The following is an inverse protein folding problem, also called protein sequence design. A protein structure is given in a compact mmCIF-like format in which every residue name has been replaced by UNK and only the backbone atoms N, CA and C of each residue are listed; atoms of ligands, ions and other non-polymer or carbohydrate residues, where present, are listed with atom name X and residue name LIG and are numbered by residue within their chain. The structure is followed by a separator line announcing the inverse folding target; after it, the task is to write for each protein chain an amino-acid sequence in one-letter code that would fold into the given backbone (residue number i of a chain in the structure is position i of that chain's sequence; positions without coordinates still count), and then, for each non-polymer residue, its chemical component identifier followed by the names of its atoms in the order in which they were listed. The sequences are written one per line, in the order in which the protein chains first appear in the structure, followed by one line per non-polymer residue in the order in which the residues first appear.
data_IF_313018167816
#
_entry.id   IF_313018167816
#
_cell.length_a   1.000
_cell.length_b   1.000
_cell.length_c   1.000
_cell.angle_alpha   90.00
_cell.angle_beta   90.00
_cell.angle_gamma   90.00
#
_symmetry.space_group_name_H-M   'P 1'
#
loop_
_entity.id
_entity.type
_entity.pdbx_description
1 polymer ?
#
# COMPACT_ATOMS: atom_id res chain seq x y z
N UNK A 1 41.24 -13.46 4.84
CA UNK A 1 41.60 -12.97 5.65
C UNK A 1 42.45 -11.89 5.05
N UNK A 2 41.91 -10.86 5.31
CA UNK A 2 42.82 -9.58 4.88
C UNK A 2 43.82 -9.46 6.31
N UNK A 3 45.28 -8.97 5.66
CA UNK A 3 46.34 -8.88 6.56
C UNK A 3 46.91 -7.41 6.65
N UNK A 4 46.73 -6.80 8.00
CA UNK A 4 47.50 -5.77 7.75
C UNK A 4 48.59 -5.06 7.74
N UNK A 5 49.16 -4.49 7.40
CA UNK A 5 50.33 -4.30 6.89
C UNK A 5 50.68 -2.85 6.81
N UNK A 6 51.83 -2.12 6.95
CA UNK A 6 51.92 -0.44 7.40
C UNK A 6 52.59 -0.52 5.80
N UNK A 7 51.94 0.48 4.85
CA UNK A 7 51.95 1.25 3.81
C UNK A 7 51.60 2.26 3.90
N UNK A 8 52.59 3.24 2.63
CA UNK A 8 52.98 4.84 2.61
C UNK A 8 51.84 5.34 1.57
N UNK A 9 51.49 6.70 1.77
CA UNK A 9 50.76 6.64 0.83
C UNK A 9 51.14 8.57 0.32
N UNK A 10 51.61 8.80 -1.16
CA UNK A 10 51.66 10.52 -1.79
C UNK A 10 50.42 11.30 -1.13
N UNK A 11 49.52 10.83 -0.32
CA UNK A 11 48.47 11.90 -0.12
C UNK A 11 47.89 12.03 1.35
N UNK A 12 47.47 12.35 1.82
CA UNK A 12 47.23 12.32 3.40
C UNK A 12 46.05 11.33 4.06
N UNK A 13 45.03 11.02 3.02
CA UNK A 13 43.95 9.79 3.40
C UNK A 13 44.44 9.04 1.84
N UNK A 14 44.06 7.60 2.18
CA UNK A 14 43.62 6.25 0.99
C UNK A 14 42.91 7.32 0.39
N UNK A 15 41.76 7.78 0.44
CA UNK A 15 41.07 8.61 -0.96
C UNK A 15 41.44 9.29 -1.84
N UNK A 16 42.71 10.71 -1.06
CA UNK A 16 42.78 11.57 -1.94
C UNK A 16 44.41 11.21 -2.76
N UNK A 17 45.14 9.90 -2.21
CA UNK A 17 46.06 9.48 -2.70
C UNK A 17 45.96 8.72 -4.36
N UNK A 18 47.12 8.71 -4.90
CA UNK A 18 47.18 8.62 -5.95
C UNK A 18 47.84 6.93 -6.58
N UNK A 19 48.88 7.04 -5.32
CA UNK A 19 49.19 5.80 -5.16
C UNK A 19 49.91 4.98 -3.54
N UNK A 20 49.97 4.11 -3.83
CA UNK A 20 50.23 3.18 -2.44
C UNK A 20 51.84 2.65 -2.80
N UNK A 21 52.47 2.64 -1.40
CA UNK A 21 54.15 2.46 -1.44
C UNK A 21 54.16 1.64 -0.46
N UNK A 22 55.25 0.51 -0.65
CA UNK A 22 55.93 -0.21 0.28
C UNK A 22 57.05 0.56 1.61
N UNK A 23 57.34 2.14 0.99
CA UNK A 23 58.47 2.59 1.66
C UNK A 23 58.28 4.06 1.89
N UNK A 24 58.72 4.36 2.87
CA UNK A 24 58.47 5.70 3.47
C UNK A 24 58.85 7.04 2.02
N UNK A 25 60.31 6.53 1.19
CA UNK A 25 60.48 7.54 0.28
C UNK A 25 59.67 7.50 -1.22
N UNK A 26 58.60 6.77 -0.70
CA UNK A 26 57.63 6.30 -1.66
C UNK A 26 57.99 6.21 -3.49
N UNK A 27 59.37 5.45 -3.20
CA UNK A 27 59.83 4.98 -4.04
C UNK A 27 59.79 3.37 -5.30
N UNK A 28 58.95 2.53 -4.23
CA UNK A 28 58.76 1.32 -4.31
C UNK A 28 57.08 1.18 -4.19
N UNK A 29 56.54 1.28 -5.04
CA UNK A 29 54.70 0.73 -5.38
C UNK A 29 54.33 -0.23 -4.97
N UNK A 30 53.42 -0.29 -4.06
CA UNK A 30 52.65 -1.41 -3.05
C UNK A 30 52.33 -2.43 -4.59
N UNK A 31 52.41 -3.91 -4.23
CA UNK A 31 51.84 -4.78 -5.31
C UNK A 31 50.40 -4.26 -5.67
N UNK A 32 49.84 -4.66 -7.09
CA UNK A 32 48.85 -4.63 -7.78
C UNK A 32 47.50 -5.09 -6.45
N UNK A 33 46.30 -4.41 -6.08
CA UNK A 33 45.25 -5.10 -5.16
C UNK A 33 44.93 -4.64 -5.03
N UNK A 34 43.66 -4.70 -3.83
CA UNK A 34 42.81 -3.81 -3.00
C UNK A 34 43.50 -3.22 -1.50
N UNK A 35 43.20 -2.22 -1.41
CA UNK A 35 43.76 -1.77 -0.13
C UNK A 35 42.92 -0.83 0.96
N UNK A 36 42.90 -1.03 1.86
CA UNK A 36 41.78 -0.58 2.68
C UNK A 36 42.07 -0.02 3.94
N UNK A 37 41.81 1.49 4.18
CA UNK A 37 42.22 2.33 5.15
C UNK A 37 41.45 2.32 6.63
N UNK A 38 40.39 0.97 6.38
CA UNK A 38 38.91 1.23 7.67
C UNK A 38 37.75 2.09 6.92
N UNK A 39 37.41 2.60 5.85
CA UNK A 39 36.76 3.63 5.39
C UNK A 39 36.57 3.35 3.96
N UNK A 40 37.43 3.36 3.14
CA UNK A 40 36.80 2.66 1.63
C UNK A 40 38.38 1.68 1.10
N UNK A 41 37.75 1.25 0.12
CA UNK A 41 38.09 0.07 -0.58
C UNK A 41 38.76 0.87 -1.70
N UNK A 42 40.18 0.94 -2.34
CA UNK A 42 40.71 1.02 -3.73
C UNK A 42 41.51 0.51 -4.41
N UNK A 43 41.75 0.23 -5.98
CA UNK A 43 42.65 -1.04 -6.33
C UNK A 43 43.81 -0.55 -6.99
N UNK A 44 44.96 -0.81 -6.59
CA UNK A 44 45.91 -0.15 -7.08
C UNK A 44 46.36 -1.54 -8.23
N UNK A 45 46.35 -0.52 -9.73
CA UNK A 45 46.97 -1.12 -10.80
C UNK A 45 47.63 -0.48 -11.62
N UNK A 46 49.10 -1.19 -11.35
CA UNK A 46 49.97 -0.53 -12.12
C UNK A 46 50.60 0.78 -11.50
N UNK A 47 50.65 0.90 -10.25
CA UNK A 47 50.78 2.10 -9.24
C UNK A 47 49.76 3.29 -9.28
N UNK A 48 48.59 2.69 -10.06
CA UNK A 48 47.87 3.87 -10.03
C UNK A 48 46.53 3.11 -8.83
N UNK A 49 46.05 4.31 -8.18
CA UNK A 49 44.94 3.92 -7.20
C UNK A 49 43.97 4.31 -8.35
N UNK A 50 42.82 3.11 -8.59
CA UNK A 50 41.56 3.68 -9.10
C UNK A 50 40.97 4.39 -8.50
N UNK A 51 39.30 4.88 -8.81
CA UNK A 51 38.26 5.44 -8.28
C UNK A 51 38.27 4.28 -7.35
N UNK A 52 37.48 4.86 -6.20
CA UNK A 52 37.15 3.88 -4.83
C UNK A 52 36.01 3.05 -5.40
N UNK A 53 35.69 1.79 -4.33
CA UNK A 53 34.94 1.06 -4.47
C UNK A 53 34.48 0.87 -3.19
N UNK A 54 32.94 0.50 -3.45
CA UNK A 54 32.45 0.03 -2.39
C UNK A 54 33.22 -1.28 -1.76
N UNK A 55 33.41 -1.35 -0.56
CA UNK A 55 33.74 -2.82 0.53
C UNK A 55 32.52 -3.69 0.89
N UNK A 56 32.41 -4.58 -0.34
CA UNK A 56 31.44 -5.56 0.66
C UNK A 56 31.49 -6.01 1.73
N UNK A 57 32.56 -5.95 1.90
CA UNK A 57 33.29 -6.77 3.65
C UNK A 57 32.70 -5.42 4.57
N UNK A 58 32.68 -4.05 4.20
CA UNK A 58 32.98 -3.41 4.61
C UNK A 58 30.95 -2.72 5.23
N UNK A 59 29.55 -3.79 4.65
CA UNK A 59 28.77 -3.05 4.44
C UNK A 59 28.39 -3.14 5.87
N UNK A 60 27.61 -2.57 6.55
CA UNK A 60 26.92 -1.83 7.69
C UNK A 60 25.37 -3.49 7.88
N UNK A 61 25.31 -3.67 8.71
CA UNK A 61 24.26 -4.85 8.89
C UNK A 61 22.70 -4.11 8.77
N UNK A 62 21.77 -4.59 8.00
CA UNK A 62 20.61 -4.43 7.69
C UNK A 62 20.09 -4.59 9.43
N UNK A 63 19.10 -3.98 9.85
CA UNK A 63 18.18 -4.18 10.98
C UNK A 63 19.02 -3.48 11.73
N UNK A 64 19.66 -2.37 11.75
CA UNK A 64 19.95 -1.21 12.79
C UNK A 64 19.43 -0.33 13.04
N UNK A 65 20.03 0.81 13.54
CA UNK A 65 19.25 1.67 13.71
C UNK A 65 19.09 2.52 12.81
N UNK A 66 17.88 3.86 12.33
CA UNK A 66 17.99 4.36 11.05
C UNK A 66 19.28 5.37 11.18
N UNK A 67 19.73 5.46 9.77
CA UNK A 67 20.95 6.03 9.17
C UNK A 67 20.82 7.88 8.91
N UNK A 68 20.86 8.49 10.01
CA UNK A 68 20.44 9.61 9.82
C UNK A 68 21.56 10.87 9.22
N UNK A 69 21.26 11.68 8.63
CA UNK A 69 22.28 12.68 8.61
C UNK A 69 21.67 14.05 7.99
N UNK A 70 22.35 15.11 8.88
CA UNK A 70 22.01 16.64 8.54
C UNK A 70 22.85 17.19 7.89
N UNK A 71 23.10 17.42 6.06
CA UNK A 71 23.82 18.21 5.66
C UNK A 71 23.39 19.52 5.39
N UNK A 72 25.26 20.28 6.12
CA UNK A 72 25.17 21.71 5.82
C UNK A 72 25.19 22.44 4.77
N UNK A 73 25.72 21.29 3.38
CA UNK A 73 25.97 22.01 2.81
C UNK A 73 25.45 21.00 1.25
N UNK A 74 24.68 20.43 1.28
CA UNK A 74 24.40 19.26 0.63
C UNK A 74 25.32 18.12 0.39
N UNK A 75 24.94 16.91 -0.39
CA UNK A 75 25.73 16.02 -0.44
C UNK A 75 25.53 14.65 -1.63
N UNK A 76 26.31 13.99 -1.97
CA UNK A 76 25.94 12.49 -2.58
C UNK A 76 26.35 11.47 -1.17
N UNK A 77 25.60 10.36 -0.72
CA UNK A 77 25.81 9.78 0.45
C UNK A 77 25.73 8.16 0.31
N UNK A 78 26.78 7.48 0.10
CA UNK A 78 26.47 6.00 -0.59
C UNK A 78 26.73 5.48 0.70
N UNK A 79 25.88 4.21 0.61
CA UNK A 79 25.44 3.12 2.09
C UNK A 79 25.79 2.23 1.61
N UNK A 80 26.48 1.46 1.76
CA UNK A 80 26.71 -0.09 1.61
C UNK A 80 25.79 -1.17 3.25
N UNK A 81 25.06 -1.93 2.40
CA UNK A 81 24.56 -2.64 3.44
C UNK A 81 24.46 -4.50 3.56
N UNK A 82 24.68 -4.84 4.53
CA UNK A 82 25.05 -6.05 4.30
C UNK A 82 23.40 -6.60 4.65
N UNK A 83 22.79 -7.75 3.94
CA UNK A 83 21.38 -8.21 3.83
C UNK A 83 21.49 -9.67 4.46
N UNK A 84 22.55 -10.40 4.23
CA UNK A 84 22.51 -11.35 4.80
C UNK A 84 22.62 -12.88 3.53
N UNK A 85 21.88 -13.61 4.28
CA UNK A 85 22.09 -15.01 2.74
C UNK A 85 20.12 -14.99 3.11
N UNK A 86 19.62 -14.56 4.19
CA UNK A 86 17.60 -15.12 4.07
C UNK A 86 17.03 -14.11 2.87
N UNK A 87 16.41 -14.77 2.49
CA UNK A 87 14.92 -14.46 1.71
C UNK A 87 13.91 -13.79 2.18
N UNK A 88 12.74 -12.85 1.32
CA UNK A 88 11.91 -12.29 1.72
C UNK A 88 11.74 -10.81 1.12
N UNK A 89 11.31 -10.16 1.59
CA UNK A 89 11.09 -8.28 1.16
C UNK A 89 12.48 -7.98 2.32
N UNK A 90 13.01 -6.82 0.94
CA UNK A 90 13.93 -6.06 1.58
C UNK A 90 13.13 -4.38 1.59
N UNK A 91 12.61 -4.29 2.69
CA UNK A 91 11.84 -3.06 2.90
C UNK A 91 13.13 -1.40 3.32
N UNK A 92 13.54 -0.58 2.58
CA UNK A 92 13.70 0.21 2.52
C UNK A 92 12.77 1.64 2.90
N UNK A 93 12.74 2.32 4.26
CA UNK A 93 11.70 3.33 5.10
C UNK A 93 12.76 4.63 4.60
N UNK A 94 12.51 5.70 3.56
CA UNK A 94 13.15 7.13 3.63
C UNK A 94 12.91 7.86 3.65
N UNK A 95 12.67 8.65 4.86
CA UNK A 95 12.21 9.97 5.07
C UNK A 95 13.13 11.20 4.54
N UNK A 96 12.80 12.02 3.38
CA UNK A 96 13.78 13.16 3.39
C UNK A 96 13.17 13.95 4.06
N UNK A 97 12.67 14.30 5.26
CA UNK A 97 11.91 15.61 6.01
C UNK A 97 11.26 16.67 4.85
N UNK A 98 11.45 18.32 4.91
CA UNK A 98 11.19 18.55 4.43
C UNK A 98 12.05 19.48 2.86
N UNK A 99 13.33 18.89 2.75
CA UNK A 99 14.21 19.45 1.70
C UNK A 99 14.29 18.14 0.40
N UNK A 100 14.37 18.96 -0.67
CA UNK A 100 14.29 17.86 -1.95
C UNK A 100 15.51 16.77 -1.63
N UNK A 101 15.29 15.48 -1.68
CA UNK A 101 15.79 14.67 -1.69
C UNK A 101 15.48 13.21 -2.38
N UNK A 102 16.57 12.36 -3.51
CA UNK A 102 16.49 11.79 -4.23
C UNK A 102 17.19 10.23 -2.95
N UNK A 103 16.39 8.72 -3.54
CA UNK A 103 17.23 7.89 -3.32
C UNK A 103 16.82 7.39 -3.93
N UNK A 104 18.19 6.10 -4.52
CA UNK A 104 18.79 5.26 -5.35
C UNK A 104 18.88 3.98 -4.37
N UNK A 105 18.77 2.90 -5.04
CA UNK A 105 18.90 1.52 -4.01
C UNK A 105 19.30 0.80 -5.48
N UNK A 106 20.71 0.19 -5.36
CA UNK A 106 21.11 -0.89 -6.27
C UNK A 106 21.27 -2.62 -5.73
N UNK A 107 20.14 -3.36 -6.11
CA UNK A 107 20.50 -4.15 -5.99
C UNK A 107 20.06 -5.45 -7.01
N UNK A 108 20.89 -6.49 -7.27
CA UNK A 108 21.24 -7.29 -8.01
C UNK A 108 21.02 -6.89 -9.93
N UNK A 109 22.08 -6.25 -10.11
CA UNK A 109 22.05 -5.34 -10.77
C UNK A 109 20.96 -4.49 -11.37
N UNK A 110 19.79 -4.21 -10.63
CA UNK A 110 18.76 -3.18 -10.62
C UNK A 110 18.45 -2.81 -9.68
N UNK A 111 18.14 -1.31 -10.62
CA UNK A 111 17.73 0.36 -9.95
C UNK A 111 17.08 0.74 -9.73
N UNK A 112 16.38 1.28 -8.34
CA UNK A 112 14.98 1.26 -7.82
C UNK A 112 15.43 2.58 -7.02
N UNK A 113 14.92 3.68 -7.82
CA UNK A 113 14.38 4.98 -7.35
C UNK A 113 13.77 5.85 -7.35
N UNK A 114 13.50 6.68 -5.83
CA UNK A 114 12.33 7.16 -5.12
C UNK A 114 12.86 8.84 -4.99
N UNK A 115 11.91 9.83 -4.97
CA UNK A 115 11.88 11.39 -4.91
C UNK A 115 10.84 11.33 -4.10
N UNK A 116 10.63 12.24 -3.06
CA UNK A 116 9.47 13.33 -2.32
C UNK A 116 8.91 13.76 -3.65
N UNK A 117 7.32 13.19 -3.74
CA UNK A 117 6.80 14.21 -4.44
C UNK A 117 7.27 16.04 -4.30
N UNK A 118 6.64 16.22 -3.36
CA UNK A 118 7.36 18.05 -3.15
C UNK A 118 8.67 18.53 -4.02
N UNK A 119 9.43 17.16 -3.79
CA UNK A 119 10.67 17.76 -4.31
C UNK A 119 10.95 17.74 -5.50
N UNK A 120 10.07 16.26 -6.08
CA UNK A 120 10.10 16.50 -7.42
C UNK A 120 9.90 17.56 -8.50
N UNK A 121 8.69 17.76 -8.37
CA UNK A 121 8.30 19.32 -8.98
C UNK A 121 9.08 20.29 -8.71
N UNK A 122 9.89 20.55 -7.34
CA UNK A 122 10.76 21.48 -7.25
C UNK A 122 12.32 21.37 -7.85
N UNK A 123 12.70 19.99 -8.05
CA UNK A 123 14.21 19.31 -8.64
C UNK A 123 13.23 19.76 -10.28
N UNK A 124 12.24 19.64 -10.97
CA UNK A 124 12.21 19.84 -11.86
C UNK A 124 11.83 21.32 -12.86
N UNK A 125 12.01 21.68 -11.75
CA UNK A 125 11.82 23.30 -12.11
C UNK A 125 10.33 23.81 -12.37
N UNK A 126 9.24 22.87 -11.98
CA UNK A 126 7.76 23.33 -12.35
C UNK A 126 6.99 24.51 -11.34
N UNK A 127 7.03 25.33 -12.24
CA UNK A 127 6.74 26.76 -11.62
C UNK A 127 5.06 26.47 -10.55
N UNK A 128 4.67 25.41 -10.95
CA UNK A 128 3.24 24.92 -10.59
C UNK A 128 3.20 24.28 -9.45
N UNK A 129 4.09 24.23 -8.84
CA UNK A 129 4.05 23.12 -7.38
C UNK A 129 3.78 24.05 -6.34
N UNK A 130 3.41 23.15 -5.45
CA UNK A 130 2.47 24.04 -3.93
C UNK A 130 3.85 24.28 -3.33
N UNK A 131 3.63 25.69 -3.15
CA UNK A 131 4.77 26.49 -2.29
C UNK A 131 5.31 25.49 -1.13
N UNK A 132 6.86 25.25 -1.75
CA UNK A 132 7.55 24.11 -0.79
C UNK A 132 7.80 25.59 0.76
N UNK A 133 7.34 24.89 2.00
CA UNK A 133 7.83 26.11 3.00
C UNK A 133 8.69 25.62 3.87
N UNK A 134 9.73 26.61 2.56
CA UNK A 134 10.97 26.74 3.66
C UNK A 134 12.11 27.25 2.05
N UNK A 135 12.22 26.48 1.25
CA UNK A 135 13.25 26.88 0.37
C UNK A 135 12.66 26.46 -0.77
N UNK A 136 13.54 27.26 -2.05
CA UNK A 136 12.38 27.67 -3.70
C UNK A 136 14.05 26.64 -4.27
N UNK A 137 13.51 26.25 -5.75
CA UNK A 137 14.58 25.63 -6.34
C UNK A 137 15.52 26.58 -6.79
N UNK A 138 15.23 28.08 -6.78
CA UNK A 138 16.67 28.77 -6.51
C UNK A 138 17.43 29.14 -5.48
N UNK A 139 16.92 28.84 -4.78
CA UNK A 139 18.10 28.66 -3.10
C UNK A 139 18.93 27.15 -3.12
N UNK A 140 18.62 26.68 -3.98
CA UNK A 140 19.30 25.02 -3.30
C UNK A 140 20.08 25.18 -5.21
N UNK A 141 19.92 26.05 -6.42
CA UNK A 141 20.74 25.86 -7.94
C UNK A 141 20.25 24.73 -8.18
N UNK A 142 19.76 24.21 -7.68
CA UNK A 142 19.40 22.76 -8.62
C UNK A 142 18.21 23.06 -10.02
N UNK A 143 18.92 22.41 -10.67
CA UNK A 143 18.11 22.51 -12.68
C UNK A 143 18.10 21.08 -12.87
N UNK A 144 16.87 20.77 -13.42
CA UNK A 144 16.49 19.43 -13.54
C UNK A 144 17.26 19.10 -15.01
N UNK A 145 17.48 17.78 -15.22
CA UNK A 145 18.75 17.43 -16.16
C UNK A 145 19.71 17.89 -16.96
N UNK A 146 20.16 18.37 -15.41
CA UNK A 146 21.28 19.45 -15.53
C UNK A 146 22.45 18.80 -14.44
N UNK A 147 23.68 18.75 -14.92
CA UNK A 147 24.53 17.65 -13.85
C UNK A 147 24.79 18.83 -12.69
N UNK A 148 25.05 18.23 -11.24
CA UNK A 148 24.96 18.69 -10.43
C UNK A 148 26.39 17.71 -9.79
N UNK A 149 27.39 18.77 -9.48
CA UNK A 149 29.05 18.12 -8.63
C UNK A 149 28.61 18.31 -7.33
N UNK A 150 28.11 17.16 -6.43
CA UNK A 150 28.26 17.07 -4.66
C UNK A 150 29.41 16.32 -4.31
N UNK A 151 29.96 16.63 -3.01
CA UNK A 151 30.75 16.33 -2.18
C UNK A 151 30.00 14.78 -2.10
N UNK A 152 31.27 13.90 -2.28
CA UNK A 152 30.38 12.10 -1.84
C UNK A 152 31.05 11.74 -0.40
N UNK A 153 29.98 11.44 0.52
CA UNK A 153 30.41 10.90 1.85
C UNK A 153 29.82 9.41 1.69
N UNK A 154 30.28 8.27 2.59
CA UNK A 154 30.57 7.35 2.40
C UNK A 154 30.47 6.82 3.85
N UNK A 155 29.23 6.05 4.09
CA UNK A 155 28.55 5.60 5.40
C UNK A 155 29.56 4.46 6.03
N UNK A 156 30.44 4.03 6.98
CA UNK A 156 30.83 3.10 7.73
C UNK A 156 30.89 3.56 9.04
N UNK A 157 30.65 2.33 9.74
CA UNK A 157 30.80 2.00 10.85
C UNK A 157 30.02 3.55 12.12
N UNK A 158 29.12 3.45 10.92
CA UNK A 158 27.38 4.30 12.05
C UNK A 158 28.20 6.03 11.86
N UNK A 159 28.92 6.10 10.96
CA UNK A 159 29.32 8.09 10.58
C UNK A 159 29.62 7.87 9.21
N UNK A 160 28.96 8.90 8.35
CA UNK A 160 29.44 9.26 6.98
C UNK A 160 30.56 10.14 7.21
N UNK A 161 31.46 9.89 6.40
CA UNK A 161 32.75 10.79 5.88
C UNK A 161 32.66 11.14 4.39
N UNK A 162 33.53 12.31 4.57
CA UNK A 162 33.55 12.88 2.97
C UNK A 162 34.62 12.38 2.26
N UNK A 163 34.48 12.21 0.83
CA UNK A 163 35.50 11.58 0.42
C UNK A 163 36.71 12.08 -0.17
N UNK A 164 37.51 12.44 -1.08
CA UNK A 164 38.69 13.55 -1.76
C UNK A 164 37.93 13.58 -3.31
N UNK A 165 36.60 12.70 -3.52
CA UNK A 165 36.19 12.79 -4.74
C UNK A 165 34.72 13.19 -4.72
N UNK A 166 34.20 13.97 -4.82
CA UNK A 166 32.87 14.60 -5.68
C UNK A 166 32.21 13.53 -6.68
N UNK A 167 31.14 13.43 -6.37
CA UNK A 167 29.71 13.06 -7.25
C UNK A 167 29.14 13.82 -8.43
N UNK A 168 29.32 12.98 -9.52
CA UNK A 168 28.49 14.03 -10.73
C UNK A 168 26.99 13.67 -10.97
N UNK A 169 26.12 14.17 -10.20
CA UNK A 169 24.34 13.78 -10.37
C UNK A 169 23.62 14.42 -11.54
N UNK A 170 22.90 13.52 -12.11
CA UNK A 170 21.58 14.26 -12.81
C UNK A 170 20.69 13.88 -12.11
N UNK A 171 19.99 14.76 -12.22
CA UNK A 171 18.81 14.54 -11.28
C UNK A 171 17.39 14.88 -12.63
N UNK A 172 17.06 13.62 -12.69
CA UNK A 172 16.50 12.91 -14.26
C UNK A 172 14.83 13.40 -13.93
N UNK A 173 14.37 14.47 -14.78
CA UNK A 173 12.53 14.01 -14.60
C UNK A 173 11.63 12.83 -14.79
N UNK A 174 12.31 11.83 -15.70
CA UNK A 174 11.80 10.46 -15.76
C UNK A 174 12.25 9.48 -14.26
N UNK A 175 13.26 10.22 -13.16
CA UNK A 175 13.01 9.12 -12.23
C UNK A 175 12.45 9.70 -10.89
N UNK A 176 11.49 10.44 -11.62
CA UNK A 176 10.45 11.39 -10.10
C UNK A 176 9.13 10.19 -10.36
N UNK A 177 8.97 9.95 -8.69
CA UNK A 177 7.85 9.16 -8.66
C UNK A 177 6.62 9.92 -8.15
N UNK A 178 5.67 10.28 -9.16
CA UNK A 178 4.67 11.31 -8.61
C UNK A 178 3.78 10.41 -7.49
N UNK A 179 3.81 9.43 -7.16
CA UNK A 179 2.75 9.01 -6.03
C UNK A 179 3.41 9.15 -4.60
N UNK A 180 4.70 9.99 -4.77
CA UNK A 180 5.18 10.04 -2.86
C UNK A 180 4.39 10.88 -2.73
N UNK A 181 3.60 10.76 -1.22
CA UNK A 181 3.22 11.59 -0.87
C UNK A 181 4.21 12.74 0.06
N UNK A 182 4.24 13.73 0.36
CA UNK A 182 4.92 14.55 1.16
C UNK A 182 3.91 15.37 2.65
N UNK A 183 4.58 16.09 3.39
CA UNK A 183 6.07 15.39 3.93
C UNK A 183 5.86 13.87 4.64
N UNK A 184 6.37 12.90 4.75
CA UNK A 184 6.21 11.76 4.79
C UNK A 184 7.06 11.01 4.65
N UNK A 185 7.70 9.40 5.27
CA UNK A 185 8.35 8.97 4.77
C UNK A 185 7.93 8.02 3.52
N UNK A 186 8.82 7.71 2.67
CA UNK A 186 8.52 6.70 1.08
C UNK A 186 9.67 5.82 1.48
N UNK A 187 8.77 4.45 0.71
CA UNK A 187 9.21 3.54 1.06
C UNK A 187 9.58 2.16 -0.64
N UNK A 188 11.06 2.09 -0.57
CA UNK A 188 10.77 1.28 -1.47
C UNK A 188 10.92 -0.53 -1.02
N UNK A 189 10.51 -1.49 -1.76
CA UNK A 189 10.28 -3.11 -1.21
C UNK A 189 11.14 -3.01 -2.80
N UNK A 190 12.15 -4.21 -2.09
CA UNK A 190 12.82 -5.02 -2.86
C UNK A 190 12.50 -6.63 -2.48
N UNK A 191 12.27 -7.60 -3.93
CA UNK A 191 12.32 -8.99 -3.24
C UNK A 191 13.59 -9.58 -3.28
N UNK A 192 14.00 -9.96 -2.53
CA UNK A 192 14.73 -11.10 -2.59
C UNK A 192 14.52 -12.64 -2.59
N UNK A 193 14.47 -12.37 -3.56
CA UNK A 193 14.45 -14.52 -4.30
C UNK A 193 15.30 -15.66 -3.91
N UNK A 194 16.45 -14.74 -3.95
CA UNK A 194 17.61 -15.52 -3.93
C UNK A 194 18.52 -15.39 -2.73
N UNK A 195 19.82 -16.28 -2.23
CA UNK A 195 20.50 -16.44 -1.01
C UNK A 195 21.58 -15.06 -1.47
N UNK A 196 22.04 -15.45 -2.30
CA UNK A 196 22.71 -14.24 -3.44
C UNK A 196 22.11 -13.61 -4.38
N UNK A 197 22.39 -11.85 -4.09
CA UNK A 197 23.87 -11.16 -3.67
C UNK A 197 23.48 -10.91 -2.01
N UNK A 198 24.23 -10.79 -1.57
CA UNK A 198 24.04 -10.46 0.40
C UNK A 198 24.64 -8.89 0.63
N UNK A 199 24.26 -8.35 -0.30
CA UNK A 199 24.61 -6.67 -0.59
C UNK A 199 24.17 -5.85 -1.11
N UNK A 200 23.59 -5.02 -0.72
CA UNK A 200 22.99 -3.49 -1.66
C UNK A 200 23.78 -2.24 -1.45
N UNK A 201 23.38 -1.35 -2.69
CA UNK A 201 23.98 -0.41 -2.13
C UNK A 201 22.56 0.75 -2.30
N UNK A 202 23.01 1.82 -1.43
CA UNK A 202 22.15 2.85 -1.50
C UNK A 202 22.51 3.84 -1.28
N UNK A 203 22.55 5.34 -2.16
CA UNK A 203 22.49 6.47 -2.42
C UNK A 203 21.95 7.62 -2.73
N UNK A 204 21.93 8.18 -1.79
CA UNK A 204 21.54 9.09 -1.30
C UNK A 204 21.48 10.74 -1.79
N UNK A 205 20.80 11.42 -2.83
CA UNK A 205 21.58 12.65 -3.52
C UNK A 205 20.30 13.81 -2.71
N UNK A 206 21.39 14.95 -1.97
CA UNK A 206 21.06 15.52 -1.05
C UNK A 206 21.55 17.04 -1.75
N UNK A 207 20.92 17.29 -2.64
CA UNK A 207 21.37 18.73 -3.65
C UNK A 207 21.17 20.26 -2.91
N UNK A 208 20.22 19.90 -2.03
CA UNK A 208 20.08 20.95 -1.22
C UNK A 208 20.85 21.39 0.06
N UNK A 209 21.51 22.79 0.63
CA UNK A 209 22.05 22.75 1.61
C UNK A 209 20.92 22.34 2.41
N UNK A 210 21.32 22.43 4.24
CA UNK A 210 20.33 22.13 5.11
C UNK A 210 19.49 20.69 5.22
N UNK A 211 19.38 19.53 3.73
CA UNK A 211 19.29 18.83 3.64
C UNK A 211 18.98 17.33 5.08
N UNK A 212 18.71 17.06 5.13
CA UNK A 212 18.24 15.73 6.51
C UNK A 212 17.26 15.03 6.13
N UNK A 213 17.88 13.77 6.00
CA UNK A 213 17.33 12.51 6.08
C UNK A 213 17.18 11.47 7.32
N UNK A 214 16.18 10.13 6.89
CA UNK A 214 16.51 9.25 8.14
C UNK A 214 16.16 7.96 7.09
N UNK A 215 17.18 7.19 6.80
CA UNK A 215 17.06 5.81 6.15
C UNK A 215 16.79 4.68 7.36
N UNK A 216 15.67 3.43 7.23
CA UNK A 216 15.59 2.03 7.66
C UNK A 216 15.39 1.03 6.81
N UNK A 217 16.87 0.31 7.28
CA UNK A 217 16.76 -0.68 6.28
C UNK A 217 16.01 -1.89 7.02
N UNK A 218 15.15 -2.66 6.78
CA UNK A 218 15.11 -4.03 7.33
C UNK A 218 15.51 -5.25 6.81
N UNK A 219 15.97 -6.41 7.51
CA UNK A 219 16.76 -7.26 6.96
C UNK A 219 16.02 -7.87 6.51
N UNK A 220 16.23 -8.75 4.90
CA UNK A 220 14.86 -9.62 4.56
C UNK A 220 14.33 -10.99 5.68
N UNK A 221 13.44 -11.08 6.07
CA UNK A 221 13.18 -12.42 6.41
C UNK A 221 12.14 -13.32 5.81
N UNK A 222 12.03 -14.87 6.26
CA UNK A 222 11.02 -15.35 5.52
C UNK A 222 9.72 -14.70 5.73
N UNK A 223 8.95 -14.72 4.30
CA UNK A 223 7.51 -14.00 4.58
C UNK A 223 6.97 -14.68 5.43
N UNK A 224 5.60 -14.58 6.51
CA UNK A 224 4.70 -15.73 7.20
C UNK A 224 3.41 -15.64 6.67
N UNK A 225 2.69 -16.83 6.55
CA UNK A 225 1.01 -16.61 5.80
C UNK A 225 0.67 -16.15 6.70
N UNK A 226 -0.87 -15.73 6.13
CA UNK A 226 -2.03 -15.83 6.80
C UNK A 226 -3.05 -15.67 5.66
N UNK A 227 -4.34 -15.63 6.68
CA UNK A 227 -5.50 -16.02 5.74
C UNK A 227 -6.53 -14.77 5.96
N UNK A 228 -6.87 -13.58 4.93
CA UNK A 228 -7.75 -12.74 4.88
C UNK A 228 -8.52 -13.05 3.77
N UNK A 229 -9.97 -12.04 3.87
CA UNK A 229 -10.53 -11.65 2.57
C UNK A 229 -9.86 -10.90 1.22
N UNK A 230 -10.77 -10.48 0.65
CA UNK A 230 -10.18 -9.67 -0.83
C UNK A 230 -10.41 -8.29 0.02
N UNK A 231 -9.56 -7.69 -1.42
CA UNK A 231 -9.75 -6.34 -0.75
C UNK A 231 -10.87 -5.49 -0.75
N UNK A 232 -11.17 -4.77 0.06
CA UNK A 232 -12.49 -3.52 0.59
C UNK A 232 -12.38 -2.27 0.50
N UNK A 233 -13.83 -1.77 -0.01
CA UNK A 233 -13.49 -0.45 0.06
C UNK A 233 -13.84 0.27 1.77
N UNK A 234 -14.25 -0.77 2.46
CA UNK A 234 -14.86 -0.50 3.51
C UNK A 234 -14.32 -1.51 4.82
N UNK A 235 -14.08 -1.19 5.93
CA UNK A 235 -14.47 -1.93 7.15
C UNK A 235 -15.62 -2.71 6.98
N UNK A 236 -16.91 -2.07 7.08
CA UNK A 236 -18.03 -3.00 7.23
C UNK A 236 -17.89 -4.14 5.84
N UNK A 237 -17.84 -3.98 4.97
CA UNK A 237 -17.67 -4.59 3.69
C UNK A 237 -16.57 -5.73 3.86
N UNK A 238 -15.34 -5.43 4.29
CA UNK A 238 -14.54 -6.21 5.03
C UNK A 238 -15.10 -7.38 5.53
N UNK A 239 -15.93 -6.69 7.06
CA UNK A 239 -15.99 -7.49 8.10
C UNK A 239 -16.98 -8.54 7.50
N UNK A 240 -17.80 -8.49 5.96
CA UNK A 240 -18.93 -9.58 5.68
C UNK A 240 -18.32 -10.12 4.44
N UNK A 241 -17.06 -9.99 4.27
CA UNK A 241 -16.24 -10.78 2.79
C UNK A 241 -16.27 -12.00 3.80
N UNK A 242 -15.45 -13.19 2.78
CA UNK A 242 -15.02 -14.15 3.24
C UNK A 242 -13.55 -14.50 3.38
N UNK A 243 -13.12 -15.12 4.21
CA UNK A 243 -11.71 -15.28 4.55
C UNK A 243 -11.04 -16.91 3.69
N UNK A 244 -11.01 -16.34 2.81
CA UNK A 244 -10.52 -17.23 1.49
C UNK A 244 -9.34 -17.12 0.66
N UNK A 245 -8.48 -16.02 1.08
CA UNK A 245 -7.32 -15.78 0.33
C UNK A 245 -6.12 -15.90 1.59
N UNK A 246 -5.30 -16.09 0.78
CA UNK A 246 -3.73 -15.89 1.19
C UNK A 246 -3.01 -14.89 0.98
N UNK A 247 -2.30 -14.50 1.83
CA UNK A 247 -0.86 -13.52 2.03
C UNK A 247 -0.33 -13.28 2.68
N UNK A 248 0.54 -12.50 2.79
CA UNK A 248 2.12 -12.90 3.36
C UNK A 248 2.33 -11.63 4.03
N UNK A 249 3.45 -11.72 5.12
CA UNK A 249 3.41 -10.63 6.33
C UNK A 249 4.97 -10.87 6.11
N UNK A 250 5.35 -9.57 6.71
CA UNK A 250 6.99 -8.57 7.20
C UNK A 250 6.64 -8.27 8.36
N UNK A 251 6.51 -9.41 9.61
CA UNK A 251 6.53 -8.94 11.20
C UNK A 251 7.84 -7.48 11.54
N UNK A 252 7.03 -6.13 11.45
CA UNK A 252 8.16 -5.00 11.97
C UNK A 252 8.07 -4.80 13.23
N UNK A 253 6.70 -4.69 13.42
CA UNK A 253 6.35 -4.12 14.39
C UNK A 253 5.61 -4.57 15.55
N UNK A 254 4.77 -6.28 14.98
CA UNK A 254 4.19 -7.52 15.91
C UNK A 254 4.93 -8.01 16.00
N UNK A 255 4.72 -9.06 17.14
CA UNK A 255 5.26 -10.51 17.51
C UNK A 255 4.47 -10.94 16.39
N UNK A 256 5.61 -12.24 16.05
CA UNK A 256 5.25 -13.35 15.41
C UNK A 256 3.62 -13.62 15.13
N UNK A 257 3.13 -13.99 14.31
CA UNK A 257 1.81 -14.30 14.51
C UNK A 257 0.70 -13.46 14.61
N UNK A 258 1.03 -12.03 15.16
CA UNK A 258 0.13 -11.10 15.27
C UNK A 258 0.32 -9.82 14.72
N UNK A 259 -0.33 -9.18 13.86
CA UNK A 259 -0.24 -7.74 13.27
C UNK A 259 -0.10 -6.63 14.32
N UNK A 260 1.21 -5.97 13.94
CA UNK A 260 1.56 -4.39 14.23
C UNK A 260 1.07 -3.38 13.33
N UNK A 261 1.30 -1.90 13.86
CA UNK A 261 0.98 -0.82 13.08
C UNK A 261 1.71 -0.89 12.26
N UNK A 262 1.93 -0.35 10.85
CA UNK A 262 3.10 -0.53 9.71
C UNK A 262 3.72 -1.79 9.97
N UNK A 263 3.23 -2.98 10.31
CA UNK A 263 4.35 -3.99 9.52
C UNK A 263 3.52 -4.43 7.48
N UNK A 264 4.25 -5.00 6.98
CA UNK A 264 4.36 -4.85 5.67
C UNK A 264 3.42 -6.09 5.42
N UNK A 265 2.42 -6.33 4.57
CA UNK A 265 1.86 -7.05 3.43
C UNK A 265 1.68 -7.35 2.24
N UNK A 266 1.50 -8.21 1.54
CA UNK A 266 2.27 -8.99 0.48
C UNK A 266 0.96 -9.24 -0.38
N UNK A 267 0.97 -9.85 -1.61
CA UNK A 267 0.43 -11.02 -2.22
C UNK A 267 0.82 -11.85 -2.62
N UNK A 268 2.37 -12.01 -2.19
CA UNK A 268 3.09 -13.15 -2.79
C UNK A 268 4.33 -13.07 -1.82
N UNK A 269 4.66 -14.30 -1.63
CA UNK A 269 5.87 -14.89 -0.72
C UNK A 269 7.12 -14.41 -0.78
N UNK A 270 7.38 -14.07 -1.75
CA UNK A 270 8.46 -13.35 -2.30
C UNK A 270 8.75 -11.88 -2.23
N UNK A 271 7.67 -11.30 -1.29
CA UNK A 271 7.33 -9.70 -1.29
C UNK A 271 7.96 -8.85 -2.47
N UNK A 272 7.16 -9.78 -3.81
CA UNK A 272 7.11 -8.60 -5.09
C UNK A 272 6.54 -7.55 -5.40
N UNK A 273 4.96 -8.13 -4.93
CA UNK A 273 3.59 -6.93 -4.62
C UNK A 273 2.90 -6.74 -3.19
N UNK A 274 3.05 -5.74 -2.76
CA UNK A 274 2.26 -5.01 -1.70
C UNK A 274 0.96 -5.27 -2.14
N UNK A 275 0.08 -5.57 -0.83
CA UNK A 275 -1.33 -5.53 -0.84
C UNK A 275 -2.04 -4.48 -1.75
N UNK A 276 -2.91 -3.90 -2.05
CA UNK A 276 -3.82 -2.95 -2.23
C UNK A 276 -4.24 -2.16 -1.32
N UNK A 277 -4.26 -1.10 -1.35
CA UNK A 277 -5.08 -0.07 -0.68
C UNK A 277 -6.23 -0.81 -0.07
N UNK A 278 -6.88 -0.91 1.20
CA UNK A 278 -8.18 -1.15 1.15
C UNK A 278 -8.42 -1.70 2.87
N UNK A 279 -9.45 -2.40 2.84
CA UNK A 279 -9.61 -3.10 4.22
C UNK A 279 -9.50 -4.41 3.90
N UNK A 280 -9.55 -5.03 4.97
CA UNK A 280 -9.48 -6.80 5.13
C UNK A 280 -10.03 -7.16 6.17
N UNK A 281 -10.34 -8.05 6.34
CA UNK A 281 -11.09 -8.77 7.29
C UNK A 281 -10.47 -10.38 7.11
N UNK A 282 -9.68 -10.44 8.97
CA UNK A 282 -8.54 -11.20 9.36
C UNK A 282 -8.68 -11.40 10.85
N UNK A 283 -9.23 -11.98 11.39
CA UNK A 283 -9.78 -11.76 12.87
C UNK A 283 -8.22 -12.60 13.39
N UNK A 284 -8.29 -13.53 12.86
CA UNK A 284 -6.76 -14.25 13.59
C UNK A 284 -5.38 -14.35 13.52
N UNK A 285 -5.39 -12.95 12.60
CA UNK A 285 -4.22 -12.36 12.79
C UNK A 285 -4.48 -10.93 13.04
N UNK A 286 -5.42 -10.30 13.60
CA UNK A 286 -5.28 -8.70 13.88
C UNK A 286 -5.35 -9.11 15.30
N UNK A 287 -4.72 -8.08 16.36
CA UNK A 287 -4.33 -7.97 17.62
C UNK A 287 -6.11 -7.73 18.37
N UNK A 288 -6.34 -9.16 19.01
CA UNK A 288 -7.95 -8.91 19.86
C UNK A 288 -7.72 -7.54 20.63
N UNK A 289 -9.00 -6.90 20.24
CA UNK A 289 -10.29 -7.11 20.15
C UNK A 289 -10.91 -7.03 18.58
N UNK A 290 -9.39 -6.77 17.53
CA UNK A 290 -9.52 -6.40 16.23
C UNK A 290 -10.37 -7.50 15.40
N UNK A 291 -10.70 -7.38 14.18
CA UNK A 291 -11.17 -8.27 13.35
C UNK A 291 -10.87 -8.22 12.14
N UNK A 292 -10.59 -6.23 11.59
CA UNK A 292 -10.23 -6.18 10.36
C UNK A 292 -8.85 -5.22 10.64
N UNK A 293 -7.98 -5.01 9.05
CA UNK A 293 -7.06 -4.03 9.36
C UNK A 293 -7.12 -3.23 7.65
N UNK A 294 -6.81 -2.64 7.99
CA UNK A 294 -6.57 -1.21 6.61
C UNK A 294 -4.80 -1.14 5.85
N UNK A 295 -4.68 -1.27 4.74
CA UNK A 295 -3.53 -1.20 4.11
C UNK A 295 -3.51 0.22 3.50
N UNK A 296 -2.33 0.70 3.74
CA UNK A 296 -1.99 1.85 2.81
C UNK A 296 -0.70 1.75 2.09
N UNK A 297 -0.15 1.97 0.71
CA UNK A 297 1.09 1.56 0.39
C UNK A 297 1.34 -0.22 0.71
N UNK A 298 1.28 -0.69 1.24
CA UNK A 298 1.09 -2.08 1.50
C UNK A 298 1.67 -2.56 2.94
N UNK A 299 1.23 -1.19 3.87
CA UNK A 299 1.60 -1.21 5.31
C UNK A 299 0.01 -1.21 5.90
N UNK A 300 0.16 -1.73 6.98
CA UNK A 300 -1.07 -1.85 7.84
C UNK A 300 -1.15 -0.47 8.88
N UNK A 301 -2.01 0.58 8.48
CA UNK A 301 -2.16 1.65 9.09
C UNK A 301 -2.72 1.90 9.90
N UNK A 302 -4.03 0.57 9.80
CA UNK A 302 -5.31 0.75 11.30
C UNK A 302 -5.90 -0.50 11.60
N UNK A 303 -6.28 -0.65 12.72
CA UNK A 303 -7.34 -2.05 13.20
C UNK A 303 -8.28 -1.40 13.87
N UNK A 304 -9.71 -2.39 13.28
CA UNK A 304 -10.20 -2.39 13.94
C UNK A 304 -11.37 -3.68 14.21
N UNK A 305 -12.48 -3.19 14.88
CA UNK A 305 -13.18 -4.48 15.18
C UNK A 305 -14.90 -4.53 14.34
N UNK A 306 -15.23 -5.73 13.67
CA UNK A 306 -16.18 -6.13 13.35
C UNK A 306 -17.41 -5.61 13.77
N UNK A 307 -18.04 -4.38 13.78
CA UNK A 307 -19.13 -3.97 14.38
C UNK A 307 -20.12 -4.58 14.04
N UNK A 308 -20.42 -5.98 14.33
CA UNK A 308 -21.51 -6.92 13.76
C UNK A 308 -22.58 -6.33 14.78
N UNK A 309 -23.44 -5.56 14.23
CA UNK A 309 -24.35 -5.05 14.05
C UNK A 309 -25.37 -6.12 13.80
N UNK A 310 -25.84 -6.48 15.07
CA UNK A 310 -27.19 -8.10 15.05
C UNK A 310 -28.40 -6.90 14.48
N UNK A 311 -27.96 -5.70 13.91
CA UNK A 311 -29.30 -5.35 13.75
C UNK A 311 -28.90 -4.39 12.08
N UNK A 312 -29.59 -4.88 11.28
CA UNK A 312 -29.50 -4.53 9.60
C UNK A 312 -30.91 -3.48 8.92
N UNK A 313 -30.59 -2.73 8.09
CA UNK A 313 -31.71 -2.03 7.58
C UNK A 313 -31.88 -2.70 6.45
N UNK A 314 -33.36 -3.42 6.07
CA UNK A 314 -34.04 -3.92 4.96
C UNK A 314 -34.94 -3.55 4.04
N UNK A 315 -34.82 -3.78 2.94
CA UNK A 315 -36.10 -3.20 2.37
C UNK A 315 -36.73 -4.58 1.88
N UNK A 316 -38.13 -3.86 2.31
CA UNK A 316 -39.26 -4.92 1.20
C UNK A 316 -39.15 -5.36 -0.04
N UNK A 317 -39.14 -6.20 -0.52
CA UNK A 317 -39.51 -6.68 -1.54
C UNK A 317 -40.88 -7.00 -2.09
N UNK A 318 -41.37 -5.93 -2.97
CA UNK A 318 -42.44 -4.71 -3.26
C UNK A 318 -42.81 -3.81 -3.51
N UNK A 319 -42.56 -2.47 -2.61
CA UNK A 319 -43.18 -1.76 -1.93
C UNK A 319 -41.22 -0.84 -1.62
N UNK A 320 -40.49 -1.21 -1.47
CA UNK A 320 -39.42 -0.67 -1.05
C UNK A 320 -39.06 0.03 0.46
N UNK A 321 -40.15 -0.87 1.48
CA UNK A 321 -40.37 0.13 2.53
C UNK A 321 -39.24 -0.57 3.94
N UNK A 322 -38.35 0.56 3.75
CA UNK A 322 -37.36 -0.39 4.71
C UNK A 322 -38.00 -0.16 6.36
N UNK A 323 -37.34 -1.04 6.78
CA UNK A 323 -36.95 -1.11 8.26
C UNK A 323 -35.64 -1.61 8.58
N UNK A 324 -35.48 -1.49 10.18
CA UNK A 324 -34.58 -1.87 10.82
C UNK A 324 -34.72 -2.88 11.84
N UNK A 325 -33.80 -4.21 11.49
CA UNK A 325 -34.05 -5.77 12.48
C UNK A 325 -33.11 -5.91 12.71
N UNK A 326 -32.85 -7.14 13.63
CA UNK A 326 -31.57 -7.52 14.19
C UNK A 326 -31.79 -9.02 13.70
N UNK A 327 -30.76 -9.57 13.73
CA UNK A 327 -30.32 -11.06 13.81
C UNK A 327 -29.54 -11.48 14.72
N UNK A 328 -29.65 -12.46 15.37
CA UNK A 328 -28.52 -13.35 16.19
C UNK A 328 -27.48 -14.35 15.34
N UNK A 329 -27.54 -14.33 13.67
CA UNK A 329 -26.20 -14.85 12.80
C UNK A 329 -25.86 -13.42 12.13
N UNK A 330 -24.41 -13.25 11.74
CA UNK A 330 -24.82 -12.68 10.42
C UNK A 330 -25.56 -12.60 9.48
N UNK A 331 -25.80 -11.93 8.25
CA UNK A 331 -26.40 -11.93 6.92
C UNK A 331 -25.70 -10.57 6.37
N UNK A 332 -25.91 -11.62 4.73
CA UNK A 332 -25.32 -10.44 4.06
C UNK A 332 -25.88 -9.42 3.23
N UNK A 333 -25.24 -8.23 2.45
CA UNK A 333 -26.13 -7.25 1.79
C UNK A 333 -26.15 -8.34 0.42
N UNK A 334 -27.92 -7.81 0.32
CA UNK A 334 -28.49 -8.73 -1.22
C UNK A 334 -29.01 -9.94 -0.95
N UNK A 335 -28.88 -10.57 0.50
CA UNK A 335 -29.23 -11.74 1.11
C UNK A 335 -30.93 -11.29 1.67
N UNK A 336 -31.90 -12.11 1.05
CA UNK A 336 -33.40 -12.29 1.04
C UNK A 336 -33.67 -12.84 2.36
N UNK A 337 -34.45 -12.04 3.14
CA UNK A 337 -34.81 -12.74 4.42
C UNK A 337 -36.51 -12.65 4.84
N UNK A 338 -36.53 -13.36 5.82
CA UNK A 338 -37.69 -13.22 6.04
C UNK A 338 -38.03 -12.97 7.67
N UNK A 339 -39.02 -12.10 8.37
CA UNK A 339 -39.32 -11.48 9.64
C UNK A 339 -40.00 -12.34 10.52
N UNK A 340 -39.97 -12.08 11.66
CA UNK A 340 -40.12 -12.86 12.65
C UNK A 340 -41.94 -12.59 13.34
N UNK A 341 -42.07 -11.36 13.03
CA UNK A 341 -43.28 -10.64 13.37
C UNK A 341 -43.83 -10.18 12.03
N UNK A 342 -43.04 -10.62 10.73
CA UNK A 342 -44.41 -10.21 9.09
C UNK A 342 -44.17 -11.51 8.84
N UNK A 343 -45.61 -11.74 8.84
CA UNK A 343 -45.47 -13.53 7.91
C UNK A 343 -45.49 -12.81 6.79
N UNK A 344 -45.57 -13.42 5.68
CA UNK A 344 -45.32 -13.78 4.17
C UNK A 344 -44.70 -12.73 3.30
N UNK A 345 -44.34 -11.84 3.98
CA UNK A 345 -43.17 -10.70 3.26
C UNK A 345 -42.15 -10.96 3.79
N UNK A 346 -41.39 -11.38 2.46
CA UNK A 346 -39.74 -11.12 2.20
C UNK A 346 -39.04 -9.57 2.21
N UNK A 347 -38.01 -9.40 2.13
CA UNK A 347 -36.86 -8.13 2.65
C UNK A 347 -35.54 -8.50 2.00
N UNK A 348 -35.07 -7.65 1.25
CA UNK A 348 -33.45 -7.75 0.92
C UNK A 348 -32.69 -6.89 1.66
N UNK A 349 -31.41 -7.28 2.65
CA UNK A 349 -30.68 -6.65 3.33
C UNK A 349 -29.76 -5.45 2.84
N UNK A 350 -30.36 -4.59 2.61
CA UNK A 350 -29.24 -3.33 1.91
C UNK A 350 -28.52 -2.44 2.85
N UNK A 351 -28.18 -2.27 3.96
CA UNK A 351 -27.43 -1.97 5.16
C UNK A 351 -27.28 -2.57 6.71
N UNK A 352 -26.01 -2.61 6.51
CA UNK A 352 -26.06 -2.52 8.05
C UNK A 352 -26.95 -1.18 9.07
N UNK A 353 -27.08 -1.40 10.05
CA UNK A 353 -27.63 -0.09 10.84
C UNK A 353 -27.45 0.06 12.27
N UNK A 354 -26.97 0.84 12.93
CA UNK A 354 -26.42 0.90 14.17
C UNK A 354 -28.16 1.54 14.72
N UNK A 355 -29.38 1.67 14.59
CA UNK A 355 -30.73 2.14 15.17
C UNK A 355 -31.22 0.98 15.83
N UNK A 356 -32.34 0.96 16.10
CA UNK A 356 -32.83 0.47 16.78
C UNK A 356 -33.99 -0.21 16.50
N UNK A 357 -33.49 -1.90 16.46
CA UNK A 357 -34.48 -2.99 15.55
C UNK A 357 -36.27 -2.94 16.27
N UNK A 358 -36.87 -3.11 14.91
CA UNK A 358 -38.25 -3.13 15.26
C UNK A 358 -38.63 -4.57 15.33
N UNK A 359 -37.72 -5.67 14.61
CA UNK A 359 -38.22 -6.80 14.53
C UNK A 359 -36.68 -7.29 14.10
N UNK A 360 -36.77 -8.74 14.16
CA UNK A 360 -35.79 -10.28 14.04
C UNK A 360 -35.70 -10.59 12.60
N UNK A 361 -34.79 -11.02 11.61
CA UNK A 361 -34.84 -11.74 11.21
C UNK A 361 -35.22 -13.05 11.52
N UNK A 362 -36.00 -14.20 10.58
CA UNK A 362 -36.11 -14.96 10.99
C UNK A 362 -35.46 -15.87 10.45
N UNK A 363 -35.16 -16.08 8.89
CA UNK A 363 -34.54 -17.08 8.49
C UNK A 363 -34.50 -15.93 6.85
N UNK A 364 -32.75 -16.78 6.09
CA UNK A 364 -32.14 -16.17 5.21
C UNK A 364 -33.01 -16.92 4.12
N UNK A 365 -33.25 -16.61 3.22
CA UNK A 365 -33.78 -17.63 1.72
C UNK A 365 -32.85 -17.11 0.52
N UNK A 366 -32.27 -18.69 0.32
CA UNK A 366 -30.96 -19.18 -0.77
C UNK A 366 -31.33 -18.69 -1.76
N UNK A 367 -30.45 -18.66 -2.48
CA UNK A 367 -30.69 -18.18 -4.27
C UNK A 367 -32.30 -17.70 -5.11
N UNK A 368 -32.46 -16.59 -4.03
CA UNK A 368 -33.79 -15.71 -4.46
C UNK A 368 -33.71 -14.08 -4.36
N UNK A 369 -33.75 -14.02 -5.63
CA UNK A 369 -33.78 -12.06 -5.54
C UNK A 369 -35.12 -11.86 -5.41
N UNK A 370 -35.47 -9.91 -4.95
CA UNK A 370 -36.25 -9.50 -5.15
C UNK A 370 -37.25 -9.81 -6.40
N UNK A 371 -37.30 -9.86 -6.97
CA UNK A 371 -37.90 -9.97 -8.79
C UNK A 371 -38.04 -11.35 -9.08
N UNK A 372 -37.81 -12.58 -7.90
CA UNK A 372 -38.33 -13.90 -8.00
C UNK A 372 -39.82 -13.77 -7.20
N UNK A 373 -39.67 -12.77 -6.25
CA UNK A 373 -40.81 -12.82 -5.48
C UNK A 373 -42.21 -12.48 -5.85
N UNK A 374 -43.07 -13.02 -5.49
CA UNK A 374 -44.61 -12.84 -6.44
C UNK A 374 -45.07 -11.57 -4.59
N UNK A 375 -45.78 -10.56 -5.23
CA UNK A 375 -46.71 -9.97 -4.43
C UNK A 375 -47.89 -9.62 -4.85
N UNK A 376 -49.11 -8.83 -4.75
CA UNK A 376 -50.40 -8.80 -4.59
C UNK A 376 -50.29 -7.27 -4.92
N UNK A 377 -51.21 -6.67 -6.12
CA UNK A 377 -51.03 -5.39 -6.14
C UNK A 377 -52.32 -4.68 -7.13
N UNK A 378 -52.83 -3.78 -6.45
CA UNK A 378 -54.04 -2.85 -6.15
C UNK A 378 -53.83 -1.87 -8.12
N UNK A 379 -54.06 -2.32 -9.05
CA UNK A 379 -54.19 -1.17 -10.41
C UNK A 379 -55.38 -0.28 -10.35
N UNK A 380 -55.61 1.19 -9.52
CA UNK A 380 -56.78 2.09 -10.27
C UNK A 380 -56.35 2.64 -11.25
N UNK A 381 -57.23 2.84 -12.25
CA UNK A 381 -57.05 3.56 -13.56
C UNK A 381 -58.50 4.78 -12.83
N UNK A 382 -57.58 5.63 -12.78
CA UNK A 382 -57.76 7.05 -12.98
C UNK A 382 -58.25 7.74 -13.80
N UNK A 383 -57.78 7.27 -14.74
CA UNK A 383 -58.40 8.00 -16.42
C UNK A 383 -59.25 7.62 -17.39
N UNK A 384 -59.63 8.40 -18.21
CA UNK A 384 -60.68 8.24 -19.22
C UNK A 384 -60.62 6.97 -20.11
N UNK A 385 -59.61 6.62 -20.17
CA UNK A 385 -59.48 6.08 -21.58
C UNK A 385 -59.43 4.28 -20.56
N UNK A 386 -59.53 3.34 -21.20
CA UNK A 386 -59.37 1.69 -20.28
C UNK A 386 -57.57 1.83 -20.79
N UNK A 387 -56.89 0.97 -19.82
CA UNK A 387 -55.58 0.65 -19.98
C UNK A 387 -55.52 -0.33 -19.81
N UNK A 388 -54.15 -1.30 -20.61
CA UNK A 388 -53.87 -2.11 -20.38
C UNK A 388 -52.50 -2.52 -19.15
N UNK A 389 -52.45 -3.81 -18.24
CA UNK A 389 -51.24 -4.47 -17.89
C UNK A 389 -51.14 -5.24 -18.26
N UNK A 390 -49.36 -5.51 -18.50
CA UNK A 390 -48.58 -6.56 -18.78
C UNK A 390 -47.57 -7.26 -17.40
N UNK A 391 -47.71 -8.49 -17.01
CA UNK A 391 -47.07 -8.60 -15.98
C UNK A 391 -46.69 -10.57 -16.31
N UNK A 392 -45.51 -10.72 -15.42
CA UNK A 392 -45.06 -12.09 -14.96
C UNK A 392 -45.91 -11.92 -13.88
N UNK A 393 -46.37 -13.69 -14.39
CA UNK A 393 -47.00 -13.97 -12.87
C UNK A 393 -46.50 -14.76 -12.06
N UNK A 394 -46.65 -15.49 -10.41
CA UNK A 394 -45.99 -16.47 -9.76
C UNK A 394 -44.68 -17.29 -10.38
N UNK A 395 -45.45 -17.72 -12.07
CA UNK A 395 -44.86 -19.04 -11.90
C UNK A 395 -43.34 -18.46 -13.48
N UNK A 396 -43.92 -17.02 -13.52
CA UNK A 396 -42.62 -16.85 -14.60
C UNK A 396 -43.73 -16.07 -15.81
N UNK A 397 -44.82 -16.61 -16.07
CA UNK A 397 -45.77 -16.45 -17.24
C UNK A 397 -46.27 -15.43 -17.60
N UNK A 398 -45.53 -15.03 -18.85
CA UNK A 398 -46.51 -13.24 -19.03
C UNK A 398 -48.27 -13.51 -19.39
N UNK A 399 -48.53 -12.73 -17.97
CA UNK A 399 -50.29 -12.15 -18.43
C UNK A 399 -50.38 -10.76 -18.54
N UNK A 400 -51.56 -10.92 -19.07
CA UNK A 400 -52.14 -9.10 -19.19
C UNK A 400 -54.15 -9.22 -19.11
N UNK A 401 -53.89 -7.61 -18.22
CA UNK A 401 -55.24 -7.84 -18.09
C UNK A 401 -55.40 -6.23 -18.24
N UNK A 402 -56.63 -5.89 -18.61
CA UNK A 402 -57.17 -4.39 -18.90
C UNK A 402 -58.18 -3.88 -17.32
N UNK A 403 -57.55 -2.76 -17.34
CA UNK A 403 -58.70 -1.36 -16.27
C UNK A 403 -59.00 -0.67 -16.85
N UNK A 404 -60.66 -0.71 -16.65
CA UNK A 404 -61.84 -0.01 -17.31
C UNK A 404 -61.44 1.23 -16.25
N UNK A 405 -61.65 2.45 -17.10
CA UNK A 405 -61.84 3.94 -16.23
C UNK A 405 -62.80 3.82 -14.53
N UNK A 406 -62.04 4.13 -13.66
CA UNK A 406 -62.99 4.19 -12.23
C UNK A 406 -62.65 2.55 -12.08
N UNK A 407 -62.07 1.63 -12.16
CA UNK A 407 -61.83 0.48 -11.77
C UNK A 407 -60.70 0.44 -10.97
N UNK A 408 -60.75 -0.70 -10.34
CA UNK A 408 -59.28 -1.57 -9.51
C UNK A 408 -59.27 -3.13 -10.33
N UNK A 409 -58.21 -3.30 -10.53
CA UNK A 409 -57.90 -4.61 -10.68
C UNK A 409 -56.76 -4.95 -9.65
N UNK A 410 -57.30 -6.44 -8.97
CA UNK A 410 -55.94 -6.71 -8.26
C UNK A 410 -55.26 -7.91 -9.08
N UNK A 411 -53.81 -7.61 -8.97
CA UNK A 411 -53.16 -8.70 -9.76
C UNK A 411 -52.17 -9.52 -8.75
N UNK A 412 -51.55 -10.53 -9.22
CA UNK A 412 -50.38 -11.24 -8.19
C UNK A 412 -49.83 -11.44 -9.07
N UNK A 413 -48.30 -10.56 -9.10
CA UNK A 413 -47.15 -10.37 -9.92
C UNK A 413 -45.90 -10.45 -9.24
N UNK A 414 -44.96 -11.07 -10.20
CA UNK A 414 -43.53 -10.98 -10.18
C UNK A 414 -43.23 -9.27 -9.58
N UNK A 415 -42.12 -9.02 -8.71
CA UNK A 415 -41.85 -7.95 -8.18
C UNK A 415 -41.22 -7.19 -9.82
N UNK A 416 -41.22 -5.82 -10.00
CA UNK A 416 -40.78 -5.18 -10.70
C UNK A 416 -41.60 -5.92 -12.47
N UNK A 417 -41.75 -6.88 -12.64
CA UNK A 417 -42.50 -7.45 -13.72
C UNK A 417 -43.87 -6.76 -14.40
N UNK A 418 -44.39 -5.85 -13.78
CA UNK A 418 -45.89 -5.13 -14.32
C UNK A 418 -45.19 -4.18 -15.17
N UNK A 419 -45.68 -3.67 -16.24
CA UNK A 419 -45.69 -2.90 -17.50
C UNK A 419 -46.73 -2.16 -17.78
N UNK A 420 -47.15 -0.73 -17.04
CA UNK A 420 -48.81 -0.01 -17.14
C UNK A 420 -48.60 1.35 -16.83
N UNK A 421 -48.97 2.19 -17.89
CA UNK A 421 -49.68 3.58 -17.60
C UNK A 421 -49.97 3.84 -15.94
N UNK A 422 -50.64 2.96 -15.25
CA UNK A 422 -51.17 3.16 -13.84
C UNK A 422 -50.03 3.33 -13.24
N UNK A 423 -50.18 3.50 -11.71
CA UNK A 423 -49.15 3.60 -10.54
C UNK A 423 -50.18 2.26 -9.89
N UNK A 424 -48.88 0.96 -9.85
CA UNK A 424 -49.01 -0.12 -9.19
C UNK A 424 -49.22 0.22 -7.77
N UNK A 425 -49.93 -0.48 -6.98
CA UNK A 425 -50.11 0.35 -5.71
C UNK A 425 -49.86 -1.45 -4.73
N UNK A 426 -48.63 -1.76 -4.46
CA UNK A 426 -48.08 -2.66 -3.23
C UNK A 426 -49.37 -2.47 -2.16
N UNK A 427 -50.04 -3.95 -2.15
CA UNK A 427 -51.38 -4.54 -1.25
C UNK A 427 -51.08 -5.13 -0.15
N UNK A 428 -50.54 -6.57 -0.77
CA UNK A 428 -49.93 -7.61 0.44
C UNK A 428 -49.39 -8.24 -0.12
N UNK A 429 -48.23 -8.73 0.93
CA UNK A 429 -46.67 -9.67 0.96
C UNK A 429 -47.50 -10.96 0.40
N UNK A 430 -46.78 -11.70 -0.36
CA UNK A 430 -47.15 -13.05 -1.32
C UNK A 430 -48.62 -12.97 -1.57
N UNK A 431 -49.04 -14.33 -2.66
CA UNK A 431 -50.25 -14.15 -3.71
C UNK A 431 -51.59 -15.24 -2.98
N UNK A 432 -52.68 -15.10 -2.99
CA UNK A 432 -53.54 -15.64 -2.32
C UNK A 432 -53.19 -17.41 -2.68
#
# INVERSE_FOLDING_TARGET
MATSSTYYLNGPSLGSATAVFTDPDLTLCAPDGFYFDGIIVRELVSCVLLPQQLCPACADACGGFPISELSATGGYYEIAIQLGSATGAIVIEFDPYTVPLGIEVIYDGVVYNKMSSTNFGYLAGAANLPTYVGETASDCGIVANSPHVLDKYVFYGGVFTVTAFPETVNVLSSQLDLTATNPGPCFIVIPKTSPSPTTMQINIIAACPLSQFDVTIACPVPLTTFSSSDVNASALLACADSIDQQYFVEYVNGGAGTFGLYDWVFQDVNGEFVLPDGFYHSPSSCPPPNDWFQVQNGVIVQFGTCVYGNNYRVSRCGDGQELIVSSVSPVNLGDIVTLTGVVDCVYSVIAFSGGTAVDSINAVIPFVTCDDICNTYDITNNTLLTEGVSYLDCAGAPQSTTVIPGATATICAKTNSIVTNLTPVFTVCGCP
#
